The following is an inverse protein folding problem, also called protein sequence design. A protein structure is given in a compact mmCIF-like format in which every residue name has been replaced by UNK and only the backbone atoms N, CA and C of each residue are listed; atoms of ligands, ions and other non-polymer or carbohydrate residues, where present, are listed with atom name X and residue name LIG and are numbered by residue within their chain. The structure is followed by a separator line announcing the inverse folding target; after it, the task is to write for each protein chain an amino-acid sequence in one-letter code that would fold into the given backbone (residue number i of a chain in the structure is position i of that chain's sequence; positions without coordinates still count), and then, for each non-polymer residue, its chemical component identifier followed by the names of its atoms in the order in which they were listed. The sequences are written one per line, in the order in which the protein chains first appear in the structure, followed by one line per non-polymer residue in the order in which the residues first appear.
data_IF_601033574365
#
_entry.id   IF_601033574365
#
_cell.length_a   1.000
_cell.length_b   1.000
_cell.length_c   1.000
_cell.angle_alpha   90.00
_cell.angle_beta   90.00
_cell.angle_gamma   90.00
#
_symmetry.space_group_name_H-M   'P 1'
#
loop_
_entity.id
_entity.type
_entity.pdbx_description
1 polymer ?
#
# COMPACT_ATOMS: atom_id res chain seq x y z
N UNK A 1 -22.02 4.74 -11.84
CA UNK A 1 -22.00 3.66 -11.58
C UNK A 1 -20.64 3.93 -10.27
N UNK A 2 -20.74 4.39 -8.72
CA UNK A 2 -20.07 4.89 -7.94
C UNK A 2 -19.97 3.23 -7.22
N UNK A 3 -18.67 2.61 -7.01
CA UNK A 3 -18.71 1.62 -6.60
C UNK A 3 -17.90 1.92 -4.67
N UNK A 4 -18.54 1.79 -3.84
CA UNK A 4 -17.71 1.74 -2.62
C UNK A 4 -16.70 0.78 -2.41
N UNK A 5 -15.21 0.69 -2.99
CA UNK A 5 -14.44 0.16 -2.49
C UNK A 5 -14.38 -0.30 -0.66
N UNK A 6 -14.92 -0.88 -0.33
CA UNK A 6 -14.66 -0.64 1.45
C UNK A 6 -14.30 -2.54 1.53
N UNK A 7 -14.07 -3.18 0.58
CA UNK A 7 -13.60 -4.31 0.27
C UNK A 7 -12.70 -4.37 -0.84
N UNK A 8 -11.10 -4.32 -0.44
CA UNK A 8 -9.99 -5.05 -1.43
C UNK A 8 -10.77 -5.83 -1.94
N UNK A 9 -11.28 -6.08 -3.69
CA UNK A 9 -11.61 -6.78 -4.11
C UNK A 9 -10.38 -7.97 -4.81
N UNK A 10 -10.88 -8.81 -3.61
CA UNK A 10 -9.86 -10.44 -3.84
C UNK A 10 -10.43 -10.73 -5.40
N UNK A 11 -9.84 -10.48 -6.25
CA UNK A 11 -9.23 -10.52 -7.82
C UNK A 11 -8.20 -11.05 -8.23
N UNK A 12 -8.48 -12.51 -9.06
CA UNK A 12 -7.19 -12.85 -9.30
C UNK A 12 -6.42 -11.79 -10.48
N UNK A 13 -5.95 -10.78 -9.91
CA UNK A 13 -5.69 -9.47 -10.42
C UNK A 13 -4.36 -8.77 -9.52
N UNK A 14 -3.63 -9.51 -8.62
CA UNK A 14 -2.49 -8.53 -8.04
C UNK A 14 -1.81 -7.82 -9.03
N UNK A 15 -1.42 -8.25 -10.00
CA UNK A 15 -0.62 -7.48 -11.48
C UNK A 15 -0.84 -6.31 -11.64
N UNK A 16 -2.73 -6.07 -11.80
CA UNK A 16 -2.90 -4.99 -12.67
C UNK A 16 -2.91 -4.01 -11.31
N UNK A 17 -3.62 -4.14 -10.16
CA UNK A 17 -3.42 -3.36 -8.92
C UNK A 17 -1.87 -2.27 -8.54
N UNK A 18 -0.78 -3.26 -8.66
CA UNK A 18 0.03 -2.78 -8.02
C UNK A 18 0.70 -2.18 -8.76
N UNK A 19 0.65 -2.07 -10.33
CA UNK A 19 1.38 -1.22 -11.25
C UNK A 19 0.63 0.06 -10.59
N UNK A 20 -0.91 0.13 -10.74
CA UNK A 20 -1.46 1.38 -10.27
C UNK A 20 -1.12 2.25 -9.10
N UNK A 21 -0.45 1.05 -7.69
CA UNK A 21 -0.42 1.86 -7.17
C UNK A 21 1.12 2.35 -6.50
N UNK A 22 2.08 1.89 -7.91
CA UNK A 22 3.29 2.45 -8.36
C UNK A 22 3.54 4.00 -7.75
N UNK A 23 4.35 4.61 -7.29
CA UNK A 23 4.26 5.70 -7.31
C UNK A 23 3.17 6.93 -6.35
N UNK A 24 2.32 5.53 -5.60
CA UNK A 24 1.27 6.34 -4.18
C UNK A 24 2.10 6.89 -3.25
N UNK A 25 1.76 7.67 -2.53
CA UNK A 25 2.02 8.18 -1.29
C UNK A 25 1.50 7.07 0.17
N UNK A 26 2.67 6.84 0.95
CA UNK A 26 2.27 5.82 1.89
C UNK A 26 2.20 6.48 2.91
N UNK A 27 1.45 6.74 4.06
CA UNK A 27 0.85 7.60 4.96
C UNK A 27 0.68 6.31 6.08
N UNK A 28 1.08 6.19 8.02
CA UNK A 28 0.49 6.26 8.67
C UNK A 28 -0.81 6.23 9.29
N UNK A 29 -1.19 6.13 10.31
CA UNK A 29 -2.33 6.25 11.24
C UNK A 29 -2.16 7.20 11.30
N UNK A 30 -1.33 8.05 12.12
CA UNK A 30 -0.96 9.39 12.62
C UNK A 30 -0.36 10.90 11.11
N UNK A 31 -0.79 10.32 10.31
CA UNK A 31 -0.65 11.10 8.93
C UNK A 31 0.83 11.22 8.76
N UNK A 32 1.90 10.56 9.25
CA UNK A 32 3.14 10.90 8.70
C UNK A 32 3.33 10.05 7.40
N UNK A 33 4.18 10.88 6.49
CA UNK A 33 4.36 10.02 5.23
C UNK A 33 5.52 9.52 5.60
N UNK A 34 5.28 7.74 5.21
CA UNK A 34 6.76 6.88 5.26
C UNK A 34 6.82 6.54 4.24
N UNK A 35 7.14 7.46 3.41
CA UNK A 35 7.39 7.64 1.57
C UNK A 35 6.49 7.52 0.47
N UNK A 36 7.24 6.79 -0.75
CA UNK A 36 5.77 6.50 -1.90
C UNK A 36 6.53 4.85 -2.53
N UNK A 37 5.59 4.20 -3.03
CA UNK A 37 5.34 3.13 -3.14
C UNK A 37 6.50 2.89 -4.34
N UNK A 38 7.42 2.18 -4.40
CA UNK A 38 8.59 1.66 -5.54
C UNK A 38 8.28 0.51 -6.24
N UNK A 39 8.45 -0.70 -5.36
CA UNK A 39 8.14 -1.74 -6.00
C UNK A 39 7.36 -2.72 -5.10
N UNK A 40 6.65 -3.80 -5.67
CA UNK A 40 6.13 -4.99 -5.05
C UNK A 40 7.25 -6.25 -4.88
N UNK A 41 6.93 -6.69 -3.80
CA UNK A 41 7.90 -8.06 -3.85
C UNK A 41 7.13 -9.21 -3.50
N UNK A 42 6.84 -10.35 -4.24
CA UNK A 42 6.45 -11.42 -4.02
C UNK A 42 6.80 -12.44 -3.43
N UNK A 43 6.55 -12.94 -2.47
CA UNK A 43 7.10 -13.66 -1.49
C UNK A 43 6.73 -15.11 -1.50
N UNK A 44 6.19 -15.63 -2.32
CA UNK A 44 5.02 -16.84 -2.50
C UNK A 44 4.26 -16.64 -1.60
N UNK A 45 4.16 -15.91 -0.41
CA UNK A 45 2.99 -15.90 0.59
C UNK A 45 2.18 -15.24 0.66
N UNK A 46 3.02 -13.99 0.40
CA UNK A 46 2.28 -12.95 0.84
C UNK A 46 3.04 -11.49 0.00
N UNK A 47 2.22 -10.84 -0.54
CA UNK A 47 2.87 -9.58 -1.28
C UNK A 47 3.79 -8.54 0.02
N UNK A 48 4.82 -8.04 -0.56
CA UNK A 48 5.26 -7.05 0.31
C UNK A 48 5.50 -5.69 -0.15
N UNK A 49 4.84 -4.66 -0.19
CA UNK A 49 5.36 -2.97 -0.49
C UNK A 49 6.76 -2.63 0.03
N UNK A 50 7.18 -2.62 -1.16
CA UNK A 50 8.52 -1.42 -0.60
C UNK A 50 8.13 0.22 -0.87
N UNK A 51 8.59 0.44 0.35
CA UNK A 51 8.11 1.97 0.33
C UNK A 51 9.88 2.79 0.47
N UNK A 52 10.03 3.79 -0.01
CA UNK A 52 11.09 4.71 0.06
C UNK A 52 10.72 5.90 0.33
N UNK A 53 10.88 5.94 1.34
CA UNK A 53 10.90 7.59 2.30
C UNK A 53 12.55 7.68 2.49
N UNK A 54 12.39 8.47 3.69
CA UNK A 54 13.43 8.54 4.65
C UNK A 54 14.24 7.40 4.50
N UNK A 55 13.77 6.32 5.20
CA UNK A 55 14.05 4.90 4.44
C UNK A 55 13.48 3.85 3.91
N UNK A 56 14.14 2.97 3.56
CA UNK A 56 13.25 1.58 2.73
C UNK A 56 12.23 0.96 3.99
N UNK A 57 10.76 0.90 3.50
CA UNK A 57 10.22 0.67 4.65
C UNK A 57 9.48 -0.97 3.70
N UNK A 58 9.44 -2.13 4.14
CA UNK A 58 8.80 -3.04 3.50
C UNK A 58 7.62 -3.72 4.44
N UNK A 59 6.32 -3.13 3.69
CA UNK A 59 5.70 -3.02 4.49
C UNK A 59 4.50 -4.33 3.58
N UNK A 60 3.96 -5.38 4.24
CA UNK A 60 3.67 -6.37 3.73
C UNK A 60 1.92 -6.52 3.90
N UNK A 61 1.76 -6.66 2.26
CA UNK A 61 0.52 -6.26 1.67
C UNK A 61 -0.88 -6.84 2.14
N UNK A 62 -1.05 -6.65 3.35
CA UNK A 62 -2.21 -7.54 4.04
C UNK A 62 -3.25 -6.63 4.56
N UNK A 63 -4.16 -7.17 4.49
CA UNK A 63 -5.72 -6.65 5.32
C UNK A 63 -5.74 -5.72 6.39
N UNK A 64 -4.59 -6.40 7.50
CA UNK A 64 -4.54 -5.68 8.88
C UNK A 64 -3.54 -4.77 8.87
N UNK A 65 -2.52 -4.65 7.62
CA UNK A 65 -1.82 -3.49 7.65
C UNK A 65 -1.94 -2.46 7.04
N UNK A 66 -2.84 -2.54 5.81
CA UNK A 66 -3.19 -1.70 4.49
C UNK A 66 -4.52 -1.61 4.76
N UNK A 67 -4.47 -0.47 5.73
CA UNK A 67 -6.13 0.24 6.24
C UNK A 67 -7.03 0.72 5.19
N UNK A 68 -5.92 1.62 4.21
CA UNK A 68 -6.90 2.49 3.30
C UNK A 68 -6.14 2.84 1.66
N UNK A 69 -6.25 2.91 0.40
CA UNK A 69 -6.06 3.05 -0.62
C UNK A 69 -6.99 4.08 -1.28
N UNK A 70 -6.55 5.19 -1.16
CA UNK A 70 -7.24 6.41 -2.11
C UNK A 70 -6.32 6.45 -3.24
N UNK A 71 -7.20 5.99 -4.48
CA UNK A 71 -6.54 5.92 -5.78
C UNK A 71 -7.18 7.66 -6.44
N UNK A 72 -7.93 8.37 -5.91
CA UNK A 72 -7.97 9.70 -6.63
C UNK A 72 -6.59 10.93 -5.93
N UNK A 73 -6.22 10.33 -4.30
CA UNK A 73 -5.57 10.97 -3.80
C UNK A 73 -3.64 10.75 -4.03
N UNK A 74 -3.91 9.06 -4.47
CA UNK A 74 -2.57 8.56 -4.70
C UNK A 74 -1.68 8.26 -3.66
N UNK A 75 -2.94 7.77 -2.56
CA UNK A 75 -2.43 7.92 -1.38
C UNK A 75 -2.40 6.47 -0.39
N UNK A 76 -1.95 5.89 0.24
CA UNK A 76 -2.07 4.49 0.78
C UNK A 76 -2.16 4.64 2.42
N UNK A 77 -2.73 4.33 3.18
CA UNK A 77 -3.02 4.58 4.43
C UNK A 77 -2.91 3.28 5.34
N UNK A 78 -1.81 2.80 5.92
CA UNK A 78 -1.21 1.95 6.50
C UNK A 78 -0.90 1.73 7.97
N UNK A 79 -0.87 0.68 8.90
CA UNK A 79 -0.60 0.82 10.32
C UNK A 79 0.95 0.01 9.99
N UNK A 80 1.67 0.69 10.12
CA UNK A 80 3.22 1.17 9.77
C UNK A 80 3.33 1.58 10.75
N UNK A 81 4.76 1.62 11.47
CA UNK A 81 5.36 2.23 12.25
C UNK A 81 6.92 3.25 11.70
N UNK A 82 6.80 4.38 11.93
CA UNK A 82 8.19 4.97 11.14
C UNK A 82 9.30 4.90 11.88
N UNK A 83 9.41 4.30 12.97
CA UNK A 83 10.61 4.13 13.82
C UNK A 83 10.75 2.24 14.14
N UNK A 84 9.95 1.48 13.32
CA UNK A 84 10.14 0.30 13.43
C UNK A 84 11.52 0.24 11.72
#
# INVERSE_FOLDING_TARGET
ILIPKHELPALEKGEYYWNDLMGHGVINQQKEHLGIVQTFLETGANDVLVVKGDKEYLIPFIPHVILNVDMAKKEIEVDWDKDF
#
